data_IF_603676127514
#
_entry.id   IF_603676127514
#
_cell.length_a   1.000
_cell.length_b   1.000
_cell.length_c   1.000
_cell.angle_alpha   90.00
_cell.angle_beta   90.00
_cell.angle_gamma   90.00
#
_symmetry.space_group_name_H-M   'P 1'
#
loop_
_entity.id
_entity.type
_entity.pdbx_description
1 polymer ?
#
# COMPACT_ATOMS: atom_id res chain seq x y z
N UNK A 1 -2.61 -23.08 4.62
CA UNK A 1 -3.42 -23.81 5.60
C UNK A 1 -4.39 -23.07 5.35
N UNK A 2 -5.60 -24.11 5.38
CA UNK A 2 -7.26 -23.57 5.29
C UNK A 2 -7.62 -24.29 6.21
N UNK A 3 -8.67 -23.26 6.79
CA UNK A 3 -9.76 -23.60 8.04
C UNK A 3 -11.10 -22.97 7.80
N UNK A 4 -12.14 -23.77 7.64
CA UNK A 4 -13.29 -23.25 8.02
C UNK A 4 -13.44 -22.38 9.13
N UNK A 5 -14.15 -20.90 8.78
CA UNK A 5 -14.37 -20.16 9.53
C UNK A 5 -16.17 -20.45 10.26
N UNK A 6 -16.51 -19.81 10.89
CA UNK A 6 -18.02 -19.58 11.40
C UNK A 6 -18.29 -18.48 10.85
N UNK A 7 -19.39 -18.37 9.89
CA UNK A 7 -20.32 -17.25 9.93
C UNK A 7 -21.19 -17.04 10.90
N UNK A 8 -21.45 -15.43 11.48
CA UNK A 8 -22.96 -15.23 12.17
C UNK A 8 -23.40 -13.93 11.99
N UNK A 9 -24.24 -13.78 11.94
CA UNK A 9 -25.13 -12.25 11.99
C UNK A 9 -24.86 -11.46 12.90
N UNK A 10 -24.70 -10.11 12.59
CA UNK A 10 -24.15 -9.15 13.16
C UNK A 10 -25.55 -7.94 12.92
N UNK A 11 -26.86 -7.95 13.54
CA UNK A 11 -27.63 -7.37 12.73
C UNK A 11 -27.77 -8.07 11.60
N UNK A 12 -28.28 -6.83 10.61
CA UNK A 12 -28.25 -6.77 9.43
C UNK A 12 -27.11 -7.55 8.62
N UNK A 13 -25.87 -7.38 9.09
CA UNK A 13 -24.74 -7.75 8.67
C UNK A 13 -24.11 -9.38 8.53
N UNK A 14 -23.50 -10.09 7.64
CA UNK A 14 -22.96 -11.12 8.23
C UNK A 14 -21.33 -10.64 8.84
N UNK A 15 -20.93 -11.88 9.38
CA UNK A 15 -19.77 -11.97 10.34
C UNK A 15 -18.90 -12.77 10.22
N UNK A 16 -17.67 -12.95 9.80
CA UNK A 16 -16.55 -14.32 10.18
C UNK A 16 -16.20 -13.86 11.41
N UNK A 17 -16.25 -15.15 12.36
CA UNK A 17 -15.54 -15.37 13.36
C UNK A 17 -14.00 -15.95 12.95
N UNK A 18 -13.36 -14.89 12.88
CA UNK A 18 -11.41 -15.36 12.71
C UNK A 18 -11.09 -16.49 13.55
N UNK A 19 -10.51 -17.24 13.33
CA UNK A 19 -9.74 -18.02 14.53
C UNK A 19 -8.55 -18.07 14.63
N UNK A 20 -7.75 -18.08 16.00
CA UNK A 20 -6.71 -17.11 16.79
C UNK A 20 -5.37 -16.88 15.57
N UNK A 21 -5.01 -18.02 14.77
CA UNK A 21 -4.08 -17.91 13.92
C UNK A 21 -4.43 -16.77 12.08
N UNK A 22 -5.24 -16.54 12.57
CA UNK A 22 -6.24 -15.71 11.16
C UNK A 22 -6.29 -14.10 11.87
N UNK A 23 -6.04 -13.94 13.26
CA UNK A 23 -6.23 -12.56 13.64
C UNK A 23 -5.45 -11.53 13.24
N UNK A 24 -5.79 -10.17 12.78
CA UNK A 24 -5.17 -9.20 12.75
C UNK A 24 -4.86 -8.28 13.96
N UNK A 25 -3.61 -7.63 13.72
CA UNK A 25 -3.29 -7.06 15.11
C UNK A 25 -3.92 -5.08 14.54
N UNK A 26 -4.55 -4.92 13.80
CA UNK A 26 -5.54 -4.04 13.16
C UNK A 26 -7.03 -3.50 13.71
N UNK A 27 -7.52 -2.73 13.95
CA UNK A 27 -9.03 -2.50 14.29
C UNK A 27 -9.81 -2.92 12.97
N UNK A 28 -9.09 -2.58 11.40
CA UNK A 28 -9.57 -2.69 10.34
C UNK A 28 -9.45 -2.73 9.48
N UNK A 29 -9.19 -4.03 8.56
CA UNK A 29 -8.84 -4.21 7.21
C UNK A 29 -9.90 -3.57 5.98
N UNK A 30 -8.85 -4.15 5.00
CA UNK A 30 -9.24 -3.77 3.24
C UNK A 30 -10.36 -5.49 3.25
N UNK A 31 -11.29 -5.07 2.16
CA UNK A 31 -12.22 -6.15 2.01
C UNK A 31 -12.17 -6.02 0.27
N UNK A 32 -11.36 -7.19 -0.65
CA UNK A 32 -12.07 -6.87 -1.83
C UNK A 32 -12.50 -8.56 -2.09
N UNK A 33 -13.24 -8.71 -3.26
CA UNK A 33 -13.39 -9.85 -4.05
C UNK A 33 -12.29 -9.57 -5.46
N UNK A 34 -11.26 -11.13 -5.50
CA UNK A 34 -11.14 -11.34 -6.48
C UNK A 34 -11.46 -12.02 -7.90
N UNK A 35 -10.92 -12.15 -8.98
CA UNK A 35 -11.06 -12.79 -10.04
C UNK A 35 -12.05 -14.49 -10.27
N UNK A 36 -11.63 -15.08 -9.40
CA UNK A 36 -12.58 -16.07 -8.76
C UNK A 36 -13.73 -15.65 -7.53
N UNK A 37 -14.17 -14.73 -7.57
CA UNK A 37 -15.29 -14.72 -6.56
C UNK A 37 -14.88 -14.73 -4.97
N UNK A 38 -13.59 -15.31 -4.65
CA UNK A 38 -13.16 -14.92 -3.12
C UNK A 38 -13.47 -13.55 -2.78
N UNK A 39 -13.10 -13.65 -1.42
CA UNK A 39 -13.61 -12.72 -0.58
C UNK A 39 -11.96 -12.22 0.22
N UNK A 40 -11.22 -11.46 -0.24
CA UNK A 40 -9.69 -11.23 0.45
C UNK A 40 -10.26 -10.41 1.63
N UNK A 41 -8.98 -10.96 2.51
CA UNK A 41 -9.07 -9.44 4.01
C UNK A 41 -7.58 -9.02 4.09
N UNK A 42 -7.04 -8.09 3.90
CA UNK A 42 -5.99 -7.49 3.99
C UNK A 42 -5.39 -6.44 5.07
N UNK A 43 -4.78 -6.96 5.58
CA UNK A 43 -4.79 -6.04 6.74
C UNK A 43 -3.70 -4.66 6.15
N UNK A 44 -4.30 -3.39 6.64
CA UNK A 44 -3.46 -1.99 5.73
C UNK A 44 -2.06 -2.04 6.04
N UNK A 45 -0.97 -2.51 5.46
CA UNK A 45 0.26 -2.54 5.72
C UNK A 45 0.87 -1.02 5.89
N UNK A 46 1.68 -0.83 7.12
CA UNK A 46 2.28 0.22 7.29
C UNK A 46 2.75 1.31 5.93
N UNK A 47 3.25 -0.13 4.56
CA UNK A 47 4.19 0.92 3.64
C UNK A 47 2.59 1.63 3.09
N UNK A 48 1.84 0.75 3.18
CA UNK A 48 0.16 1.25 2.05
C UNK A 48 -0.09 2.64 3.18
N UNK A 49 -0.11 2.65 3.93
CA UNK A 49 -0.55 3.81 5.17
C UNK A 49 0.67 5.28 4.58
N UNK A 50 2.28 4.86 4.89
CA UNK A 50 3.14 5.46 3.97
C UNK A 50 3.26 6.20 2.74
N UNK A 51 2.64 5.29 1.86
CA UNK A 51 2.13 5.56 0.37
C UNK A 51 1.02 6.60 0.54
N UNK A 52 -0.09 6.27 0.80
CA UNK A 52 -1.26 7.28 0.88
C UNK A 52 -0.67 8.73 1.59
N UNK A 53 0.02 8.53 3.07
CA UNK A 53 0.06 9.82 3.61
C UNK A 53 1.41 10.60 2.56
N UNK A 54 2.29 9.82 1.62
CA UNK A 54 3.01 10.43 0.67
C UNK A 54 2.36 10.92 -0.29
N UNK A 55 1.66 10.44 -1.12
CA UNK A 55 0.99 10.98 -2.33
C UNK A 55 -0.34 12.02 -1.84
N UNK A 56 -0.98 11.99 -0.03
CA UNK A 56 -1.73 13.50 0.15
C UNK A 56 -0.47 14.83 0.48
N UNK A 57 0.71 14.20 0.98
CA UNK A 57 1.18 15.73 0.73
C UNK A 57 1.87 15.89 -0.42
N UNK A 58 1.93 15.30 -1.49
CA UNK A 58 2.30 15.49 -2.60
C UNK A 58 1.60 15.85 -3.59
N UNK A 59 0.27 16.22 -3.32
CA UNK A 59 -1.17 16.77 -4.01
C UNK A 59 -1.12 18.35 -3.39
N UNK A 60 -0.82 18.21 -2.00
CA UNK A 60 -1.16 19.73 -1.36
C UNK A 60 0.81 20.40 -1.48
N UNK A 61 1.71 19.74 -1.86
CA UNK A 61 2.96 20.37 -2.06
C UNK A 61 2.50 21.29 -3.18
N UNK A 62 2.78 22.51 -3.26
CA UNK A 62 3.14 23.66 -5.06
C UNK A 62 4.43 23.37 -5.36
N UNK A 63 4.48 22.42 -6.48
CA UNK A 63 5.76 22.16 -7.14
C UNK A 63 5.59 23.80 -8.27
N UNK A 64 6.33 24.83 -8.15
CA UNK A 64 6.40 25.49 -9.79
C UNK A 64 6.91 24.51 -10.95
N UNK A 65 6.27 25.42 -11.71
CA UNK A 65 6.03 25.37 -13.11
C UNK A 65 7.60 24.84 -13.77
N UNK A 66 8.85 25.61 -13.13
CA UNK A 66 10.05 25.75 -13.18
C UNK A 66 10.90 24.71 -12.96
N UNK A 67 10.37 23.50 -12.11
CA UNK A 67 11.02 23.29 -10.81
C UNK A 67 11.42 21.40 -12.07
N UNK A 68 12.29 21.33 -11.85
CA UNK A 68 13.06 20.03 -12.74
C UNK A 68 12.66 20.34 -14.33
N UNK A 69 13.10 21.76 -14.65
CA UNK A 69 12.95 21.95 -16.29
C UNK A 69 13.53 21.08 -17.17
N UNK A 70 12.90 21.31 -18.34
CA UNK A 70 13.49 20.43 -19.17
C UNK A 70 15.25 20.77 -19.69
N UNK A 71 15.25 21.69 -19.38
CA UNK A 71 16.70 22.11 -19.30
C UNK A 71 17.44 21.44 -18.29
N UNK A 72 16.94 21.80 -17.05
CA UNK A 72 17.38 21.10 -15.82
C UNK A 72 17.48 19.46 -15.68
N UNK A 73 16.44 18.91 -16.40
CA UNK A 73 16.92 17.32 -16.74
C UNK A 73 17.80 17.30 -17.97
N UNK A 74 17.95 17.89 -18.39
CA UNK A 74 19.01 17.32 -19.83
C UNK A 74 20.79 17.40 -19.18
N UNK A 75 20.58 16.47 -18.17
CA UNK A 75 21.46 16.39 -17.44
C UNK A 75 22.19 15.37 -18.52
N UNK A 76 23.69 15.67 -18.81
CA UNK A 76 24.55 14.34 -19.43
C UNK A 76 24.81 13.14 -18.79
N UNK A 77 25.00 12.59 -19.53
CA UNK A 77 25.73 11.01 -18.61
C UNK A 77 27.35 11.04 -18.90
N UNK A 78 27.62 10.57 -17.10
CA UNK A 78 28.87 10.66 -16.51
C UNK A 78 29.17 9.37 -16.09
N UNK A 79 30.14 9.00 -17.13
CA UNK A 79 30.36 7.70 -16.61
C UNK A 79 31.38 7.94 -15.44
N UNK A 80 30.89 7.55 -14.04
CA UNK A 80 32.33 8.00 -13.18
C UNK A 80 32.57 6.50 -12.35
N UNK A 81 33.63 6.19 -12.46
CA UNK A 81 34.36 4.85 -11.90
C UNK A 81 34.22 4.39 -10.32
N UNK A 82 33.20 3.99 -9.55
CA UNK A 82 32.94 3.97 -8.18
C UNK A 82 34.15 3.41 -8.14
N UNK A 83 35.33 3.23 -8.26
CA UNK A 83 36.24 2.63 -7.40
C UNK A 83 37.52 3.55 -8.33
N UNK A 84 37.71 4.82 -8.52
CA UNK A 84 38.54 5.64 -9.23
C UNK A 84 38.97 5.92 -7.72
N UNK A 85 40.62 5.52 -7.43
CA UNK A 85 41.28 6.29 -6.39
C UNK A 85 41.32 5.38 -5.13
N UNK A 86 40.65 4.16 -5.15
CA UNK A 86 40.74 2.95 -4.11
C UNK A 86 42.09 1.99 -4.73
#
# INVERSE_FOLDING_TARGET
MERTAKLFRKGRNQAVMLPAEFTFDTKSVYIRRDEEGNVVLTARSEKERHRDNFLRLLKQTHVPDSFLSKEERNQSYTTRDPFEGL
#
